data_IF_041178244893
#
_entry.id   IF_041178244893
#
_cell.length_a   1.000
_cell.length_b   1.000
_cell.length_c   1.000
_cell.angle_alpha   90.00
_cell.angle_beta   90.00
_cell.angle_gamma   90.00
#
_symmetry.space_group_name_H-M   'P 1'
#
loop_
_entity.id
_entity.type
_entity.pdbx_description
1 polymer ?
#
# COMPACT_ATOMS: atom_id res chain seq x y z
N UNK A 1 -16.31 13.81 -20.56
CA UNK A 1 -14.77 14.12 -19.99
C UNK A 1 -14.69 15.49 -21.45
N UNK A 2 -14.12 16.50 -20.77
CA UNK A 2 -13.73 17.58 -21.61
C UNK A 2 -12.07 17.51 -22.62
N UNK A 3 -12.17 17.48 -23.72
CA UNK A 3 -11.50 17.02 -25.06
C UNK A 3 -9.99 17.41 -24.34
N UNK A 4 -10.13 18.80 -23.71
CA UNK A 4 -8.41 19.13 -23.17
C UNK A 4 -7.77 18.48 -22.06
N UNK A 5 -8.71 17.56 -21.03
CA UNK A 5 -8.29 16.56 -20.38
C UNK A 5 -7.46 15.01 -20.37
N UNK A 6 -8.48 15.28 -21.85
CA UNK A 6 -7.70 13.70 -22.57
C UNK A 6 -6.32 13.75 -22.76
N UNK A 7 -6.26 15.13 -23.46
CA UNK A 7 -5.13 15.14 -24.41
C UNK A 7 -4.13 15.41 -22.79
N UNK A 8 -4.37 15.58 -21.87
CA UNK A 8 -3.04 15.84 -20.86
C UNK A 8 -2.88 14.43 -20.49
N UNK A 9 -4.07 13.59 -19.97
CA UNK A 9 -3.78 11.81 -19.69
C UNK A 9 -3.25 11.44 -20.46
N UNK A 10 -2.56 10.78 -21.08
CA UNK A 10 -2.58 9.44 -22.14
C UNK A 10 -2.89 8.15 -21.70
N UNK A 11 -2.81 7.90 -20.84
CA UNK A 11 -2.76 7.16 -19.34
C UNK A 11 -4.47 6.47 -18.89
N UNK A 12 -5.01 8.05 -18.75
CA UNK A 12 -6.56 8.09 -18.02
C UNK A 12 -7.34 6.72 -18.81
N UNK A 13 -7.83 5.89 -18.01
CA UNK A 13 -8.63 4.88 -18.69
C UNK A 13 -10.02 4.70 -17.29
N UNK A 14 -11.04 3.77 -17.65
CA UNK A 14 -12.24 3.70 -17.16
C UNK A 14 -12.06 3.96 -15.50
N UNK A 15 -11.11 3.01 -15.33
CA UNK A 15 -10.76 2.96 -13.74
C UNK A 15 -10.17 4.10 -12.71
N UNK A 16 -10.29 5.27 -13.39
CA UNK A 16 -9.79 6.70 -12.32
C UNK A 16 -11.46 7.66 -13.28
N UNK A 17 -11.32 8.86 -12.17
CA UNK A 17 -11.99 9.83 -12.50
C UNK A 17 -11.42 11.03 -12.27
N UNK A 18 -11.56 12.20 -13.02
CA UNK A 18 -10.97 13.53 -12.93
C UNK A 18 -12.27 14.66 -12.97
N UNK A 19 -12.11 15.60 -11.68
CA UNK A 19 -12.79 16.57 -11.71
C UNK A 19 -12.29 17.20 -13.36
N UNK A 20 -13.52 18.94 -13.11
CA UNK A 20 -12.96 19.57 -14.47
C UNK A 20 -11.87 20.36 -14.00
N UNK A 21 -10.94 21.34 -14.63
CA UNK A 21 -10.11 21.93 -14.57
C UNK A 21 -10.58 23.37 -13.68
N UNK A 22 -10.25 23.61 -12.78
CA UNK A 22 -10.91 24.87 -12.01
C UNK A 22 -9.79 25.68 -11.75
N UNK A 23 -10.54 27.21 -12.42
CA UNK A 23 -9.63 28.13 -12.03
C UNK A 23 -9.62 28.89 -13.26
N UNK A 24 -8.00 29.53 -13.66
CA UNK A 24 -8.30 30.41 -15.03
C UNK A 24 -7.34 29.56 -15.76
N UNK A 25 -6.61 30.18 -17.11
CA UNK A 25 -6.09 29.29 -18.19
C UNK A 25 -4.49 30.08 -18.68
N UNK A 26 -3.86 31.20 -17.41
CA UNK A 26 -2.39 31.83 -17.31
C UNK A 26 -1.64 30.40 -17.23
N UNK A 27 -0.78 30.61 -17.07
CA UNK A 27 0.40 30.16 -17.01
C UNK A 27 0.71 28.81 -17.95
N UNK A 28 1.59 27.80 -17.81
CA UNK A 28 2.00 26.47 -18.73
C UNK A 28 0.88 25.11 -18.04
N UNK A 29 0.51 24.31 -19.00
CA UNK A 29 0.01 23.24 -18.76
C UNK A 29 1.41 22.33 -17.31
N UNK A 30 0.66 21.43 -16.33
CA UNK A 30 1.35 20.81 -15.77
C UNK A 30 0.22 19.39 -15.21
N UNK A 31 1.16 18.65 -15.17
CA UNK A 31 0.41 17.09 -14.64
C UNK A 31 1.47 16.10 -14.02
N UNK A 32 0.49 15.73 -12.79
CA UNK A 32 1.72 14.92 -11.96
C UNK A 32 0.28 13.52 -12.02
N UNK A 33 1.07 12.25 -12.37
CA UNK A 33 0.25 11.11 -12.58
C UNK A 33 1.03 9.83 -12.04
N UNK A 34 0.12 9.31 -11.39
CA UNK A 34 1.05 7.97 -10.79
C UNK A 34 0.09 7.00 -11.33
N UNK A 35 -0.31 7.17 -11.99
CA UNK A 35 -1.68 5.66 -12.68
C UNK A 35 -1.42 4.53 -13.12
N UNK A 36 -0.08 4.00 -13.28
CA UNK A 36 0.70 2.78 -13.56
C UNK A 36 1.37 2.49 -12.45
N UNK A 37 1.86 2.93 -11.65
CA UNK A 37 3.01 2.70 -10.42
C UNK A 37 2.21 2.48 -9.11
N UNK A 38 0.76 2.24 -9.28
CA UNK A 38 0.54 1.53 -8.04
C UNK A 38 1.19 3.19 -6.37
N UNK A 39 1.31 4.15 -6.96
CA UNK A 39 1.37 5.62 -6.34
C UNK A 39 0.01 6.24 -5.98
N UNK A 40 -0.07 6.68 -4.94
CA UNK A 40 -0.85 7.68 -4.40
C UNK A 40 -0.59 8.93 -4.16
N UNK A 41 -1.18 9.91 -3.94
CA UNK A 41 -0.87 11.05 -2.59
C UNK A 41 -0.84 10.89 -1.37
N UNK A 42 0.45 10.98 -0.56
CA UNK A 42 0.49 10.98 0.85
C UNK A 42 0.95 12.14 1.54
N UNK A 43 1.51 13.38 0.56
CA UNK A 43 1.43 14.90 1.42
C UNK A 43 1.22 15.56 -0.05
N UNK A 44 0.41 16.08 0.59
CA UNK A 44 0.20 17.33 -0.38
C UNK A 44 0.72 18.98 0.19
N UNK A 45 1.34 19.83 0.11
CA UNK A 45 1.79 20.54 0.32
C UNK A 45 1.37 22.22 -0.64
N UNK A 46 0.82 23.32 -0.12
CA UNK A 46 0.56 23.88 -0.87
C UNK A 46 0.74 25.55 -0.32
N UNK A 47 1.09 26.44 -1.07
CA UNK A 47 1.43 27.70 -0.59
C UNK A 47 0.59 28.50 -1.46
N UNK A 48 0.21 29.85 0.01
CA UNK A 48 -0.84 30.93 -0.43
C UNK A 48 -0.17 32.34 -0.81
N UNK A 49 0.03 32.72 -1.41
CA UNK A 49 0.77 33.87 -1.53
C UNK A 49 -0.43 35.17 -2.45
N UNK A 50 -0.79 36.05 -1.29
CA UNK A 50 -1.84 37.31 -1.81
C UNK A 50 -2.79 36.86 -1.49
N UNK A 51 -3.93 36.44 -2.51
CA UNK A 51 -5.09 35.75 -2.34
C UNK A 51 -5.19 34.44 -3.05
N UNK A 52 -3.63 33.97 -3.50
CA UNK A 52 -4.32 32.77 -4.56
C UNK A 52 -3.04 31.38 -4.28
N UNK A 53 -3.12 30.29 -4.26
CA UNK A 53 -2.45 29.36 -4.50
C UNK A 53 -1.04 29.67 -5.44
N UNK A 54 0.19 29.74 -4.62
CA UNK A 54 1.32 30.12 -5.65
C UNK A 54 2.11 29.02 -5.52
N UNK A 55 2.09 27.91 -5.41
CA UNK A 55 3.11 26.91 -5.11
C UNK A 55 2.55 25.67 -5.19
N UNK A 56 2.55 24.15 -5.65
CA UNK A 56 1.85 22.64 -5.01
C UNK A 56 3.29 22.30 -4.84
N UNK A 57 3.34 20.93 -3.54
CA UNK A 57 4.24 20.15 -3.72
C UNK A 57 2.98 19.02 -3.68
N UNK A 58 3.39 17.61 -4.32
CA UNK A 58 2.78 16.60 -4.60
C UNK A 58 3.94 15.76 -4.37
N UNK A 59 3.44 15.17 -3.18
CA UNK A 59 4.60 13.78 -2.68
C UNK A 59 3.33 12.55 -3.03
N UNK A 60 4.41 11.42 -3.75
CA UNK A 60 3.64 10.27 -4.22
C UNK A 60 4.24 9.27 -3.55
N UNK A 61 3.44 7.75 -3.22
CA UNK A 61 4.14 6.87 -3.03
C UNK A 61 4.65 7.04 -1.61
N UNK A 62 5.53 5.66 -0.79
CA UNK A 62 6.48 5.45 0.39
C UNK A 62 7.24 4.83 0.83
N UNK A 63 8.07 5.29 1.19
CA UNK A 63 9.36 4.54 1.38
C UNK A 63 10.39 4.74 0.26
N UNK A 64 10.86 3.21 -0.36
CA UNK A 64 11.53 4.02 -1.58
C UNK A 64 10.86 4.22 -2.84
N UNK A 65 9.21 4.30 -2.96
CA UNK A 65 8.87 4.37 -4.19
C UNK A 65 8.54 6.34 -3.71
N UNK A 66 9.35 7.02 -2.50
CA UNK A 66 8.62 7.94 -2.68
C UNK A 66 9.00 9.27 -3.45
N UNK A 67 7.79 9.94 -4.08
CA UNK A 67 8.54 10.74 -5.42
C UNK A 67 7.26 12.68 -4.67
N UNK A 68 8.65 13.51 -5.33
CA UNK A 68 8.20 14.63 -5.16
C UNK A 68 7.88 15.14 -6.31
N UNK A 69 6.74 15.80 -6.41
CA UNK A 69 6.86 16.86 -7.56
C UNK A 69 6.20 18.11 -7.36
N UNK A 70 6.84 19.04 -8.17
CA UNK A 70 6.19 20.58 -7.94
C UNK A 70 6.17 21.29 -9.08
N UNK A 71 4.94 22.63 -8.41
CA UNK A 71 4.41 23.13 -9.24
C UNK A 71 4.93 24.59 -8.92
N UNK A 72 4.86 25.67 -9.83
CA UNK A 72 4.57 27.35 -9.28
C UNK A 72 5.88 27.58 -8.42
N UNK A 73 6.19 28.88 -8.81
CA UNK A 73 7.60 29.07 -7.71
C UNK A 73 7.44 29.69 -6.26
N UNK A 74 6.99 30.07 -6.24
CA UNK A 74 6.71 31.06 -4.90
C UNK A 74 6.86 30.49 -3.23
N UNK A 75 7.81 29.63 -3.27
CA UNK A 75 7.72 28.46 -1.89
C UNK A 75 8.11 29.09 -0.06
N UNK A 76 8.42 30.52 -0.57
CA UNK A 76 8.45 31.31 0.46
C UNK A 76 7.23 32.02 1.30
N UNK A 77 6.31 31.83 0.91
CA UNK A 77 4.63 32.30 1.18
C UNK A 77 4.11 31.02 2.54
N UNK A 78 2.97 31.67 2.92
CA UNK A 78 2.28 30.61 3.64
C UNK A 78 1.67 29.24 3.53
N UNK A 79 2.31 28.35 4.11
CA UNK A 79 2.04 27.11 3.51
C UNK A 79 1.23 26.29 4.56
N UNK A 80 0.17 26.25 3.89
CA UNK A 80 -0.45 24.45 4.45
C UNK A 80 -0.22 23.17 3.95
N UNK A 81 -0.16 22.20 4.29
CA UNK A 81 0.32 20.73 4.74
C UNK A 81 -0.65 19.51 4.84
N UNK A 82 -0.87 18.93 4.50
CA UNK A 82 -1.75 17.86 4.53
C UNK A 82 -0.57 16.32 4.63
N UNK A 83 -0.50 15.60 5.26
CA UNK A 83 0.05 14.35 5.10
C UNK A 83 -0.98 13.00 5.47
N UNK A 84 -1.25 12.15 4.63
CA UNK A 84 -2.33 11.15 4.95
C UNK A 84 -1.01 9.99 5.23
N UNK A 85 -1.98 9.54 5.94
CA UNK A 85 -1.88 8.26 6.84
C UNK A 85 -1.95 6.94 6.26
N UNK A 86 -1.62 5.99 6.73
CA UNK A 86 -1.67 4.56 5.76
C UNK A 86 -3.45 4.22 6.38
N UNK A 87 -4.29 3.37 5.19
CA UNK A 87 -5.20 3.61 5.21
C UNK A 87 -6.61 4.82 5.81
N UNK A 88 -5.64 6.11 5.48
CA UNK A 88 -6.26 7.33 5.42
C UNK A 88 -6.95 7.72 3.78
N UNK A 89 -7.98 7.88 3.71
CA UNK A 89 -8.75 8.37 2.54
C UNK A 89 -9.47 9.51 2.79
N UNK A 90 -9.29 10.29 1.22
CA UNK A 90 -10.13 11.64 1.58
C UNK A 90 -11.37 11.27 1.41
N UNK A 91 -12.40 11.99 2.11
CA UNK A 91 -14.18 11.96 1.64
C UNK A 91 -14.42 13.13 1.37
N UNK A 92 -13.44 14.39 1.47
CA UNK A 92 -14.19 15.22 0.71
C UNK A 92 -13.28 16.40 0.54
N UNK A 93 -13.41 16.77 -1.27
CA UNK A 93 -12.74 17.76 -1.98
C UNK A 93 -13.40 18.97 -2.31
N UNK A 94 -13.04 20.23 -1.75
CA UNK A 94 -13.81 21.21 -2.21
C UNK A 94 -13.16 22.19 -2.59
N UNK A 95 -12.48 22.98 -3.95
CA UNK A 95 -11.74 23.46 -4.47
C UNK A 95 -13.01 25.12 -4.83
N UNK A 96 -12.28 26.17 -4.64
CA UNK A 96 -12.91 27.40 -4.01
C UNK A 96 -12.24 28.25 -5.69
N UNK A 97 -12.78 29.17 -6.50
CA UNK A 97 -12.36 29.72 -7.26
C UNK A 97 -12.99 30.98 -7.41
N UNK A 98 -13.03 32.10 -8.13
CA UNK A 98 -13.41 32.85 -8.53
C UNK A 98 -14.71 32.62 -9.99
N UNK A 99 -15.85 33.82 -9.84
CA UNK A 99 -16.70 33.55 -10.55
C UNK A 99 -17.06 32.73 -12.03
N UNK A 100 -16.46 32.82 -12.50
CA UNK A 100 -16.73 31.83 -13.82
C UNK A 100 -15.71 30.76 -14.17
N UNK A 101 -16.24 29.38 -14.25
CA UNK A 101 -15.66 28.27 -14.52
C UNK A 101 -14.59 28.25 -15.81
N UNK A 102 -13.51 27.56 -16.02
CA UNK A 102 -12.46 27.66 -16.99
C UNK A 102 -13.18 27.59 -18.64
N UNK A 103 -13.28 28.70 -18.80
CA UNK A 103 -13.59 28.43 -20.07
C UNK A 103 -12.05 28.91 -21.13
N UNK A 104 -11.94 27.95 -22.08
CA UNK A 104 -10.61 28.21 -22.71
C UNK A 104 -10.50 29.34 -23.66
N UNK A 105 -11.70 29.80 -24.17
CA UNK A 105 -11.99 30.99 -25.50
C UNK A 105 -12.31 32.27 -24.90
N UNK A 106 -12.64 32.48 -23.05
CA UNK A 106 -12.27 33.33 -22.72
C UNK A 106 -11.29 33.58 -21.57
N UNK A 107 -10.59 34.47 -22.31
CA UNK A 107 -9.59 35.19 -21.62
C UNK A 107 -10.13 35.73 -20.51
N UNK A 108 -11.14 35.46 -19.74
CA UNK A 108 -11.56 35.89 -18.26
C UNK A 108 -10.39 35.22 -16.86
N UNK A 109 -10.12 36.68 -16.29
CA UNK A 109 -9.33 36.27 -15.30
C UNK A 109 -10.05 35.78 -13.93
N UNK A 110 -10.56 34.42 -14.17
CA UNK A 110 -10.78 32.87 -13.45
C UNK A 110 -9.09 33.20 -12.60
N UNK A 111 -9.49 32.69 -10.88
CA UNK A 111 -8.32 32.13 -10.17
C UNK A 111 -8.64 31.30 -8.96
N UNK A 112 -7.91 30.28 -9.18
CA UNK A 112 -7.59 29.26 -8.10
C UNK A 112 -7.57 30.22 -6.71
N UNK A 113 -8.92 29.86 -5.90
CA UNK A 113 -8.75 30.72 -4.63
C UNK A 113 -8.79 29.86 -3.03
N UNK A 114 -8.72 28.54 -3.74
CA UNK A 114 -8.46 27.69 -2.63
C UNK A 114 -8.96 26.43 -2.67
N UNK A 115 -8.40 25.53 -1.71
CA UNK A 115 -8.52 23.47 -1.33
C UNK A 115 -8.50 23.80 -0.15
N UNK A 116 -9.71 22.64 -0.12
CA UNK A 116 -10.21 22.25 1.08
C UNK A 116 -10.48 20.53 1.00
N UNK A 117 -9.79 19.47 1.93
CA UNK A 117 -9.80 18.56 2.20
C UNK A 117 -9.89 17.94 3.13
N UNK A 118 -10.56 17.20 3.51
CA UNK A 118 -11.31 16.31 4.84
C UNK A 118 -11.01 14.80 4.20
N UNK A 119 -10.44 13.92 5.87
CA UNK A 119 -10.57 12.63 5.65
C UNK A 119 -10.90 11.99 6.59
N UNK A 120 -11.25 10.36 6.42
CA UNK A 120 -11.53 9.56 7.35
C UNK A 120 -11.24 9.40 8.23
N UNK A 121 -9.93 10.09 8.95
CA UNK A 121 -9.49 9.86 9.96
C UNK A 121 -9.53 10.91 10.99
N UNK A 122 -10.34 12.26 10.37
CA UNK A 122 -11.02 13.49 10.85
C UNK A 122 -9.76 14.83 10.46
N UNK A 123 -8.80 14.74 9.55
CA UNK A 123 -7.89 15.62 9.34
C UNK A 123 -8.62 16.51 8.48
N UNK A 124 -8.39 17.97 8.35
CA UNK A 124 -8.84 19.21 7.87
C UNK A 124 -7.53 19.90 7.13
N UNK A 125 -7.87 19.42 5.60
CA UNK A 125 -6.90 20.60 5.19
C UNK A 125 -7.20 21.59 4.85
N UNK A 126 -7.39 22.88 4.89
CA UNK A 126 -7.93 24.52 3.92
C UNK A 126 -6.93 24.93 3.46
N UNK A 127 -6.44 25.89 2.50
CA UNK A 127 -5.81 26.65 2.25
C UNK A 127 -6.47 27.55 1.24
N UNK A 128 -6.90 28.61 1.63
CA UNK A 128 -7.61 29.86 1.18
C UNK A 128 -7.28 31.30 1.97
N UNK A 129 -7.18 32.42 1.24
CA UNK A 129 -7.65 33.32 1.44
C UNK A 129 -8.38 33.74 3.06
N UNK A 130 -7.58 34.47 3.90
CA UNK A 130 -8.82 34.64 5.19
C UNK A 130 -10.09 36.05 4.63
N UNK A 131 -10.03 36.34 3.03
CA UNK A 131 -11.15 37.62 3.05
C UNK A 131 -11.50 36.90 1.46
N UNK A 132 -12.64 36.00 1.20
CA UNK A 132 -12.82 36.04 -0.08
C UNK A 132 -13.80 37.07 -0.68
N UNK A 133 -13.18 37.15 -1.76
CA UNK A 133 -14.09 38.09 -2.91
C UNK A 133 -15.01 37.83 -3.11
N UNK A 134 -15.92 39.31 -3.46
CA UNK A 134 -17.39 38.78 -3.85
C UNK A 134 -17.24 38.38 -5.21
N UNK A 135 -18.60 37.19 -4.92
CA UNK A 135 -18.53 36.39 -6.45
C UNK A 135 -17.47 35.17 -6.13
N UNK A 136 -17.19 34.89 -5.27
CA UNK A 136 -16.18 33.68 -5.37
C UNK A 136 -16.81 32.42 -4.92
N UNK A 137 -16.77 31.08 -5.55
CA UNK A 137 -17.52 30.05 -6.03
C UNK A 137 -16.85 28.98 -5.18
N UNK A 138 -17.53 28.00 -4.86
CA UNK A 138 -16.88 26.65 -4.23
C UNK A 138 -17.77 25.71 -5.46
N UNK A 139 -16.87 24.44 -5.28
CA UNK A 139 -17.35 23.18 -6.08
C UNK A 139 -16.79 21.66 -5.22
N UNK A 140 -17.94 21.13 -4.87
CA UNK A 140 -17.37 19.79 -4.36
C UNK A 140 -17.13 18.72 -5.20
N UNK A 141 -16.46 17.74 -4.77
CA UNK A 141 -16.35 16.48 -6.15
C UNK A 141 -16.41 15.26 -5.82
N UNK A 142 -16.78 14.39 -6.33
CA UNK A 142 -16.90 13.05 -5.66
C UNK A 142 -15.00 12.50 -6.23
N UNK A 143 -14.63 12.05 -4.56
CA UNK A 143 -13.67 11.28 -4.08
C UNK A 143 -13.52 9.77 -4.41
N UNK A 144 -14.57 9.02 -5.12
CA UNK A 144 -14.04 7.84 -5.43
C UNK A 144 -14.42 6.75 -4.19
N UNK A 145 -13.05 6.18 -4.33
CA UNK A 145 -12.15 5.67 -3.40
C UNK A 145 -11.53 6.48 -2.06
N UNK A 146 -11.14 7.46 -2.91
CA UNK A 146 -10.95 8.56 -1.85
C UNK A 146 -9.11 8.59 -1.86
N UNK A 147 -8.78 7.86 -2.80
CA UNK A 147 -7.29 7.38 -3.22
C UNK A 147 -7.05 8.85 -4.20
N UNK A 148 -6.18 9.65 -3.84
CA UNK A 148 -5.46 10.73 -5.05
C UNK A 148 -5.10 10.04 -6.02
N UNK A 149 -4.51 9.80 -7.14
CA UNK A 149 -3.64 8.98 -7.96
C UNK A 149 -3.01 10.39 -8.92
N UNK A 150 -3.37 11.56 -8.68
CA UNK A 150 -2.66 12.73 -9.68
C UNK A 150 -3.62 14.03 -9.41
N UNK A 151 -2.91 15.19 -9.51
CA UNK A 151 -3.26 16.81 -9.98
C UNK A 151 -2.45 16.70 -11.13
N UNK A 152 -2.84 17.80 -11.99
CA UNK A 152 -3.35 18.21 -13.09
C UNK A 152 -3.41 19.67 -12.91
N UNK A 153 -3.22 20.77 -13.89
CA UNK A 153 -3.47 22.28 -13.66
C UNK A 153 -2.56 23.15 -14.41
N UNK A 154 -3.29 24.37 -14.54
CA UNK A 154 -2.51 25.16 -14.94
C UNK A 154 -1.23 26.52 -14.12
N UNK A 155 0.30 26.46 -14.61
CA UNK A 155 0.92 27.04 -13.58
C UNK A 155 2.48 27.85 -14.09
N UNK A 156 2.33 29.15 -13.26
CA UNK A 156 3.94 29.66 -13.48
C UNK A 156 4.82 29.96 -12.34
N UNK A 157 5.65 30.54 -12.85
CA UNK A 157 6.36 31.27 -11.50
C UNK A 157 5.88 32.26 -10.52
N UNK A 158 3.99 32.39 -10.81
CA UNK A 158 3.34 33.24 -9.68
C UNK A 158 2.62 32.81 -9.19
N UNK A 159 1.97 31.57 -10.22
CA UNK A 159 0.37 31.16 -9.49
C UNK A 159 0.27 30.11 -10.04
N UNK A 160 -0.30 28.88 -8.98
CA UNK A 160 -1.18 27.91 -9.94
C UNK A 160 -2.58 28.59 -9.98
N UNK A 161 -2.46 28.78 -11.51
CA UNK A 161 -4.23 29.08 -12.06
C UNK A 161 -5.41 28.44 -12.15
N UNK A 162 -4.77 27.57 -11.93
CA UNK A 162 -5.47 26.08 -12.14
C UNK A 162 -5.59 24.68 -11.40
N UNK A 163 -6.35 24.05 -11.02
CA UNK A 163 -6.39 22.45 -10.40
C UNK A 163 -7.55 21.30 -10.74
N UNK A 164 -7.17 20.49 -10.80
CA UNK A 164 -8.03 19.71 -10.98
C UNK A 164 -7.14 17.86 -10.37
N UNK A 165 -8.02 17.06 -9.94
CA UNK A 165 -7.49 16.23 -9.33
C UNK A 165 -7.81 14.58 -9.71
N UNK A 166 -7.06 13.65 -9.75
CA UNK A 166 -7.63 12.44 -10.77
C UNK A 166 -7.84 11.28 -9.44
N UNK A 167 -8.89 11.23 -9.05
CA UNK A 167 -9.26 10.25 -8.29
C UNK A 167 -9.28 8.57 -8.62
N UNK A 168 -9.47 7.88 -7.95
CA UNK A 168 -9.26 6.64 -8.19
C UNK A 168 -10.88 6.48 -8.22
N UNK A 169 -11.37 5.43 -8.95
CA UNK A 169 -13.02 5.32 -8.60
C UNK A 169 -13.42 4.00 -7.50
N UNK A 170 -14.64 4.04 -6.77
CA UNK A 170 -14.95 2.46 -5.93
C UNK A 170 -14.03 1.27 -6.50
N UNK A 171 -13.50 1.28 -5.33
CA UNK A 171 -12.62 -0.20 -5.77
C UNK A 171 -13.58 -0.99 -4.63
N UNK A 172 -14.20 -2.21 -4.75
CA UNK A 172 -14.62 -3.43 -4.62
C UNK A 172 -13.67 -4.47 -3.62
N UNK A 173 -12.32 -4.58 -4.39
CA UNK A 173 -11.33 -5.29 -3.88
C UNK A 173 -9.84 -4.96 -4.46
N UNK A 174 -9.19 -5.34 -3.47
CA UNK A 174 -7.54 -5.87 -4.15
C UNK A 174 -6.64 -6.67 -3.61
N UNK A 175 -6.34 -7.32 -4.61
CA UNK A 175 -5.55 -8.45 -4.62
C UNK A 175 -4.19 -8.85 -5.26
N UNK A 176 -3.10 -9.28 -4.22
CA UNK A 176 -1.83 -9.18 -5.09
C UNK A 176 -1.56 -11.23 -5.64
N UNK A 177 -1.64 -11.01 -6.45
CA UNK A 177 -1.61 -11.99 -7.77
C UNK A 177 -0.35 -12.56 -8.21
N UNK A 178 0.25 -13.88 -8.77
CA UNK A 178 0.54 -14.13 -9.45
C UNK A 178 2.20 -14.06 -8.53
N UNK A 179 2.27 -13.99 -7.67
CA UNK A 179 3.10 -13.95 -6.64
C UNK A 179 4.41 -15.38 -6.43
N UNK A 180 5.58 -14.43 -6.71
CA UNK A 180 6.78 -15.14 -7.01
C UNK A 180 7.58 -15.41 -5.98
N UNK A 181 8.52 -15.99 -5.39
CA UNK A 181 9.78 -15.78 -3.98
C UNK A 181 10.97 -15.75 -4.71
N UNK A 182 12.31 -14.76 -4.54
CA UNK A 182 13.61 -15.13 -5.15
C UNK A 182 13.85 -17.04 -4.50
N UNK A 183 15.38 -17.53 -5.33
CA UNK A 183 15.56 -18.70 -4.09
C UNK A 183 16.56 -18.68 -4.01
N UNK A 184 16.76 -17.53 -3.39
CA UNK A 184 17.79 -16.75 -2.03
C UNK A 184 17.16 -16.34 -0.96
N UNK A 185 16.56 -17.06 -0.66
CA UNK A 185 15.57 -16.41 0.86
C UNK A 185 16.50 -16.74 1.43
N UNK A 186 16.33 -15.61 2.50
CA UNK A 186 17.45 -15.87 4.12
C UNK A 186 16.32 -16.42 5.07
N UNK A 187 16.55 -17.53 5.84
CA UNK A 187 16.18 -18.06 7.18
C UNK A 187 17.24 -18.31 8.19
N UNK A 188 16.65 -17.29 9.25
CA UNK A 188 16.90 -17.47 10.48
C UNK A 188 16.04 -18.45 11.19
N UNK A 189 16.92 -19.40 11.87
CA UNK A 189 16.35 -20.65 13.14
C UNK A 189 16.17 -19.85 14.42
N UNK A 190 15.51 -20.22 14.95
CA UNK A 190 14.62 -19.55 16.26
C UNK A 190 15.13 -20.55 17.24
N UNK A 191 15.67 -20.04 18.40
CA UNK A 191 16.01 -20.76 19.17
C UNK A 191 15.22 -22.19 19.60
N UNK A 192 15.55 -23.24 19.74
CA UNK A 192 14.80 -24.67 19.94
C UNK A 192 14.15 -24.44 21.13
N UNK A 193 12.72 -25.28 21.11
CA UNK A 193 11.64 -25.75 21.63
C UNK A 193 11.57 -27.21 22.15
N UNK A 194 12.36 -27.58 23.79
CA UNK A 194 11.90 -28.64 23.67
C UNK A 194 10.57 -28.55 24.06
N UNK A 195 9.80 -29.90 22.92
CA UNK A 195 8.59 -30.18 23.10
C UNK A 195 8.26 -31.41 24.25
N UNK A 196 8.83 -32.33 23.93
CA UNK A 196 9.06 -33.40 25.02
C UNK A 196 9.63 -34.02 25.55
N UNK A 197 9.94 -34.61 26.77
CA UNK A 197 11.39 -35.26 27.01
C UNK A 197 10.40 -36.82 27.84
N UNK A 198 11.28 -37.59 27.71
CA UNK A 198 11.14 -39.23 28.56
C UNK A 198 12.54 -39.10 28.84
N UNK A 199 12.37 -40.36 29.76
CA UNK A 199 13.95 -41.47 30.26
C UNK A 199 13.26 -42.41 30.24
N UNK A 200 13.51 -44.05 29.43
CA UNK A 200 13.24 -45.00 29.61
C UNK A 200 14.82 -45.67 29.88
N UNK A 201 14.14 -46.66 31.03
CA UNK A 201 15.41 -47.47 31.95
C UNK A 201 15.42 -48.79 31.11
N UNK A 202 15.89 -49.57 31.02
CA UNK A 202 15.91 -51.23 30.62
C UNK A 202 17.07 -51.74 31.35
N UNK A 203 16.24 -52.59 32.79
CA UNK A 203 17.08 -53.00 33.90
C UNK A 203 17.18 -54.56 33.23
N UNK A 204 16.27 -55.02 32.10
CA UNK A 204 17.24 -56.07 31.53
C UNK A 204 18.06 -57.03 30.78
N UNK A 205 18.75 -57.77 30.03
CA UNK A 205 19.47 -58.15 29.75
C UNK A 205 18.96 -58.34 28.33
N UNK A 206 18.22 -57.84 27.55
CA UNK A 206 17.50 -57.97 25.93
C UNK A 206 17.65 -56.27 25.89
N UNK A 207 17.60 -55.92 24.60
CA UNK A 207 17.17 -54.71 24.00
C UNK A 207 15.55 -54.75 24.09
N UNK A 208 15.35 -53.20 24.76
CA UNK A 208 14.04 -52.52 24.63
C UNK A 208 13.46 -51.86 23.82
N UNK A 209 12.77 -51.43 22.84
CA UNK A 209 12.45 -50.74 21.87
C UNK A 209 11.00 -49.86 22.52
N UNK A 210 11.08 -48.60 22.75
CA UNK A 210 9.64 -48.18 22.87
C UNK A 210 9.67 -47.08 21.91
N UNK A 211 8.42 -46.10 21.64
CA UNK A 211 7.88 -44.91 21.10
C UNK A 211 7.27 -43.95 21.83
N UNK A 212 8.37 -43.16 21.63
CA UNK A 212 8.23 -41.57 22.28
C UNK A 212 6.87 -40.68 21.28
N UNK A 213 5.96 -40.45 22.02
CA UNK A 213 5.34 -39.67 20.84
C UNK A 213 5.39 -38.09 21.60
N UNK A 214 5.05 -37.22 20.56
CA UNK A 214 4.94 -35.60 20.83
C UNK A 214 3.86 -34.92 19.73
N UNK A 215 3.34 -34.28 20.50
CA UNK A 215 1.99 -33.45 19.92
C UNK A 215 2.55 -31.86 20.26
N UNK A 216 2.87 -31.18 19.05
CA UNK A 216 2.55 -29.84 19.01
C UNK A 216 1.89 -28.89 18.15
N UNK A 217 0.83 -28.38 18.76
CA UNK A 217 0.06 -26.92 18.23
C UNK A 217 1.43 -25.90 17.90
N UNK A 218 0.97 -25.51 16.62
CA UNK A 218 2.12 -24.29 16.16
C UNK A 218 1.26 -23.13 15.77
N UNK A 219 1.54 -22.01 15.86
CA UNK A 219 0.66 -20.82 15.52
C UNK A 219 1.99 -20.12 14.33
N UNK A 220 1.50 -20.24 12.96
CA UNK A 220 2.05 -19.83 11.76
C UNK A 220 1.72 -18.51 11.68
N UNK A 221 2.55 -17.62 11.37
CA UNK A 221 2.50 -16.13 10.79
C UNK A 221 2.83 -15.84 9.71
N UNK A 222 2.20 -15.43 8.43
CA UNK A 222 2.21 -14.53 6.66
C UNK A 222 2.12 -13.47 6.83
N UNK A 223 2.89 -12.58 6.20
CA UNK A 223 2.71 -10.86 5.97
C UNK A 223 3.57 -10.63 4.86
N UNK A 224 2.89 -10.25 3.74
CA UNK A 224 3.29 -9.55 2.52
C UNK A 224 3.26 -8.44 2.59
N UNK A 225 4.14 -7.47 2.62
CA UNK A 225 4.16 -5.93 2.95
C UNK A 225 4.64 -4.85 1.50
N UNK A 226 4.19 -4.26 1.06
CA UNK A 226 4.42 -3.61 0.19
C UNK A 226 4.59 -1.96 0.40
N UNK A 227 5.15 -0.83 -0.51
CA UNK A 227 5.21 0.54 -0.57
C UNK A 227 4.69 1.26 -1.28
N UNK A 228 3.50 0.66 -1.98
CA UNK A 228 2.29 0.79 -2.77
C UNK A 228 1.51 1.86 -2.09
N UNK A 229 1.62 3.11 -2.27
CA UNK A 229 0.57 3.54 -1.33
C UNK A 229 -0.98 3.34 -1.46
N UNK A 230 -1.09 3.05 -2.35
CA UNK A 230 -2.92 2.38 -3.08
C UNK A 230 -3.11 1.16 -2.39
N UNK A 231 -2.00 0.49 -2.14
CA UNK A 231 -2.27 -0.67 -1.47
C UNK A 231 -2.57 -0.95 0.13
N UNK A 232 -1.87 0.06 0.41
CA UNK A 232 -1.44 0.36 1.54
C UNK A 232 -2.69 1.40 2.64
N UNK A 233 -3.64 2.13 0.96
CA UNK A 233 -4.71 2.72 1.74
C UNK A 233 -5.86 1.80 1.38
N UNK A 234 -5.98 0.80 0.82
CA UNK A 234 -7.21 -0.22 0.07
C UNK A 234 -7.18 -0.99 1.37
N UNK A 235 -5.95 -1.47 1.60
CA UNK A 235 -5.67 -2.97 2.39
C UNK A 235 -5.84 -4.12 1.24
N UNK A 236 -5.21 -4.68 1.00
CA UNK A 236 -5.47 -6.01 0.05
C UNK A 236 -5.07 -7.65 0.60
N UNK A 237 -5.65 -8.25 -0.31
CA UNK A 237 -5.70 -9.46 -0.01
C UNK A 237 -4.52 -10.58 -1.00
N UNK A 238 -3.68 -11.77 -0.65
CA UNK A 238 -3.02 -12.20 -1.38
C UNK A 238 -3.65 -13.38 -2.00
N UNK A 239 -3.40 -13.94 -3.08
CA UNK A 239 -3.75 -15.25 -3.64
C UNK A 239 -2.26 -15.48 -3.93
N UNK A 240 -1.24 -16.68 -2.89
CA UNK A 240 0.13 -16.74 -3.28
C UNK A 240 -0.19 -18.28 -2.23
N UNK A 241 0.67 -19.49 -2.14
CA UNK A 241 1.50 -19.98 -1.53
C UNK A 241 2.68 -19.30 -1.12
N UNK A 242 2.84 -19.56 0.27
CA UNK A 242 3.69 -18.99 1.06
C UNK A 242 5.21 -20.06 1.34
N UNK A 243 6.60 -19.58 1.37
CA UNK A 243 7.83 -20.45 1.72
C UNK A 243 7.12 -21.64 3.10
N UNK A 244 7.85 -22.55 3.02
CA UNK A 244 7.73 -23.25 4.00
C UNK A 244 9.38 -24.21 4.38
N UNK A 245 9.85 -24.19 5.54
CA UNK A 245 11.47 -24.31 5.90
C UNK A 245 10.77 -25.71 6.78
N UNK A 246 11.31 -26.86 6.14
CA UNK A 246 11.56 -28.25 6.71
C UNK A 246 13.04 -28.78 6.32
N UNK A 247 13.08 -29.47 7.29
CA UNK A 247 14.33 -30.59 7.62
C UNK A 247 14.10 -31.91 6.87
N UNK A 248 14.97 -32.35 6.04
CA UNK A 248 14.70 -33.70 4.75
C UNK A 248 16.72 -33.99 5.58
N UNK A 249 16.81 -35.12 6.39
CA UNK A 249 18.26 -35.88 5.44
C UNK A 249 19.01 -35.18 6.20
N UNK A 250 18.60 -34.05 7.06
CA UNK A 250 20.11 -32.81 7.82
C UNK A 250 20.16 -31.72 6.89
N UNK A 251 19.68 -31.57 6.15
CA UNK A 251 19.30 -30.57 4.94
C UNK A 251 18.36 -29.46 5.10
N UNK A 252 18.26 -28.45 5.35
CA UNK A 252 16.98 -27.23 5.41
C UNK A 252 16.99 -26.94 4.01
N UNK A 253 15.72 -27.88 3.84
CA UNK A 253 14.53 -27.57 2.18
C UNK A 253 13.95 -26.34 2.02
N UNK A 254 12.96 -25.65 1.50
CA UNK A 254 12.29 -24.62 1.54
C UNK A 254 11.43 -25.19 0.29
N UNK A 255 10.06 -25.20 0.28
CA UNK A 255 9.15 -25.46 -0.62
C UNK A 255 7.96 -24.18 -0.47
N UNK A 256 7.56 -24.14 -1.72
CA UNK A 256 5.92 -23.17 -1.71
C UNK A 256 4.51 -24.39 -1.51
N UNK A 257 4.22 -23.80 -0.30
CA UNK A 257 2.29 -24.25 -0.23
C UNK A 257 1.74 -23.72 -1.58
N UNK A 258 0.56 -24.37 -1.55
CA UNK A 258 -0.21 -24.71 -2.67
C UNK A 258 -1.01 -23.07 -2.49
N UNK A 259 -1.91 -22.38 -3.75
CA UNK A 259 -2.23 -21.34 -3.67
C UNK A 259 -3.49 -20.98 -2.82
N UNK A 260 -3.82 -20.09 -2.11
CA UNK A 260 -4.77 -20.26 -1.03
C UNK A 260 -5.09 -18.55 -1.61
N UNK A 261 -6.26 -17.96 -0.95
CA UNK A 261 -6.76 -16.39 -0.63
C UNK A 261 -6.45 -16.04 0.82
N UNK A 262 -5.91 -15.07 1.27
CA UNK A 262 -5.56 -14.88 2.72
C UNK A 262 -5.08 -13.07 2.54
N UNK A 263 -5.48 -12.78 3.70
CA UNK A 263 -5.66 -11.45 4.33
C UNK A 263 -3.97 -11.17 4.03
N UNK A 264 -3.30 -9.35 4.08
CA UNK A 264 -2.17 -9.63 3.63
C UNK A 264 -1.16 -9.98 4.83
N UNK A 265 -1.70 -10.18 6.23
CA UNK A 265 -1.03 -10.78 7.31
C UNK A 265 -2.57 -11.65 7.34
N UNK A 266 -1.57 -13.02 8.14
CA UNK A 266 -2.85 -14.41 8.12
C UNK A 266 -1.51 -14.60 8.86
N UNK A 267 -2.78 -15.55 9.70
CA UNK A 267 -2.28 -16.65 10.98
C UNK A 267 -3.13 -17.92 11.16
N UNK A 268 -2.21 -19.08 10.64
CA UNK A 268 -2.53 -20.88 11.02
C UNK A 268 -2.61 -21.15 12.14
N UNK A 269 -3.19 -22.11 12.32
CA UNK A 269 -2.96 -22.83 13.72
C UNK A 269 -2.09 -24.13 12.50
N UNK A 270 -1.50 -25.10 13.16
CA UNK A 270 -1.40 -26.65 13.09
C UNK A 270 -0.56 -27.35 14.00
N UNK A 271 -1.44 -28.26 14.05
CA UNK A 271 -1.08 -29.21 14.85
C UNK A 271 -0.43 -30.49 14.53
N UNK A 272 0.88 -31.10 14.92
CA UNK A 272 2.21 -31.65 14.44
C UNK A 272 1.66 -32.86 15.76
N UNK A 273 1.92 -34.05 15.21
CA UNK A 273 1.97 -35.44 15.89
C UNK A 273 3.50 -36.19 15.37
N UNK A 274 4.25 -36.40 16.12
CA UNK A 274 5.48 -37.45 15.79
C UNK A 274 5.68 -38.35 16.68
N UNK A 275 6.47 -39.08 16.42
CA UNK A 275 6.76 -40.40 16.68
C UNK A 275 7.90 -41.14 16.53
N UNK A 276 8.70 -41.22 17.14
CA UNK A 276 10.09 -42.07 16.95
C UNK A 276 10.36 -43.76 17.98
N UNK A 277 11.08 -44.18 17.75
CA UNK A 277 11.37 -45.35 18.11
C UNK A 277 12.62 -45.09 18.99
N UNK A 278 12.84 -45.19 20.17
CA UNK A 278 13.79 -45.64 21.13
C UNK A 278 14.11 -46.85 21.40
N UNK A 279 15.43 -47.21 21.05
CA UNK A 279 16.03 -48.45 21.39
C UNK A 279 16.88 -48.60 22.64
N UNK A 280 16.45 -48.52 23.81
CA UNK A 280 17.03 -48.79 25.07
C UNK A 280 18.14 -50.22 24.80
N UNK A 281 19.40 -50.03 25.28
CA UNK A 281 20.11 -50.93 25.64
C UNK A 281 20.19 -51.87 26.71
N UNK A 282 20.82 -53.04 26.92
CA UNK A 282 20.63 -53.69 28.18
C UNK A 282 21.13 -52.33 29.12
N UNK A 283 20.78 -52.49 30.57
CA UNK A 283 21.50 -52.04 31.73
C UNK A 283 21.52 -50.78 31.37
N UNK A 284 20.59 -49.86 30.81
CA UNK A 284 21.02 -48.90 30.80
C UNK A 284 19.88 -47.96 30.95
N UNK A 285 20.10 -46.48 31.21
CA UNK A 285 19.14 -45.72 30.82
C UNK A 285 19.32 -44.68 29.45
N UNK A 286 18.12 -44.31 29.07
CA UNK A 286 18.20 -43.15 27.77
C UNK A 286 16.71 -41.72 28.07
N UNK A 287 17.79 -40.81 28.19
CA UNK A 287 16.52 -39.71 28.13
C UNK A 287 16.36 -39.36 26.35
N UNK A 288 15.28 -39.41 26.27
CA UNK A 288 14.71 -39.08 24.84
C UNK A 288 14.44 -37.53 24.40
N UNK A 289 14.67 -36.57 24.02
CA UNK A 289 14.60 -35.07 24.11
C UNK A 289 13.72 -34.91 22.58
N UNK A 290 12.27 -34.46 22.22
CA UNK A 290 11.94 -33.99 21.62
C UNK A 290 12.36 -32.48 21.11
N UNK A 291 12.73 -32.08 20.21
CA UNK A 291 12.96 -31.07 20.07
C UNK A 291 12.46 -30.14 18.51
N UNK A 292 12.02 -29.03 18.60
CA UNK A 292 11.32 -28.30 17.46
C UNK A 292 12.23 -27.25 17.10
N UNK A 293 12.19 -26.56 16.13
CA UNK A 293 13.18 -26.00 15.12
C UNK A 293 12.11 -24.62 14.61
N UNK A 294 11.89 -23.46 15.20
CA UNK A 294 10.95 -22.64 14.55
C UNK A 294 12.16 -21.84 13.04
N UNK A 295 11.22 -21.25 12.10
CA UNK A 295 12.52 -20.58 11.44
C UNK A 295 11.35 -19.22 10.88
N UNK A 296 12.40 -18.21 11.03
CA UNK A 296 11.63 -16.93 10.60
C UNK A 296 12.37 -16.45 9.13
N UNK A 297 11.75 -16.74 8.09
CA UNK A 297 11.33 -17.00 6.62
C UNK A 297 11.46 -15.03 6.25
N UNK A 298 12.53 -14.42 5.63
CA UNK A 298 12.28 -13.30 4.80
C UNK A 298 12.55 -13.67 3.49
N UNK A 299 12.02 -13.51 2.79
CA UNK A 299 11.58 -13.50 0.95
C UNK A 299 11.46 -12.64 0.87
N UNK A 300 12.18 -12.48 -0.50
CA UNK A 300 11.85 -11.46 -1.47
C UNK A 300 10.76 -11.87 -2.61
N UNK A 301 9.79 -11.09 -2.88
CA UNK A 301 9.01 -11.06 -4.02
C UNK A 301 8.39 -10.31 -4.73
N UNK A 302 8.06 -10.85 -6.22
CA UNK A 302 7.40 -10.67 -7.08
C UNK A 302 6.16 -10.56 -7.37
N UNK A 303 4.63 -9.69 -7.43
CA UNK A 303 3.34 -9.91 -8.31
C UNK A 303 3.04 -8.80 -8.74
N UNK A 304 1.60 -9.04 -8.82
CA UNK A 304 0.88 -8.12 -9.68
C UNK A 304 -0.41 -8.00 -8.64
N UNK A 305 -0.53 -6.47 -8.36
CA UNK A 305 -1.62 -5.95 -7.64
C UNK A 305 -2.77 -5.84 -8.67
N UNK A 306 -3.95 -6.12 -7.99
CA UNK A 306 -5.27 -6.44 -9.09
C UNK A 306 -6.25 -5.91 -8.24
N UNK A 307 -6.58 -4.60 -8.62
CA UNK A 307 -7.77 -3.78 -8.08
C UNK A 307 -9.01 -4.34 -9.19
N UNK A 308 -9.95 -4.80 -8.41
CA UNK A 308 -11.48 -4.56 -9.04
C UNK A 308 -11.86 -3.22 -8.88
N UNK A 309 -12.89 -2.53 -9.97
CA UNK A 309 -13.79 -1.46 -9.41
C UNK A 309 -14.79 -2.07 -9.41
N UNK A 310 -15.74 -1.51 -8.64
CA UNK A 310 -17.19 -1.43 -8.23
C UNK A 310 -18.20 -1.42 -9.75
N UNK A 311 -17.56 -0.89 -11.08
CA UNK A 311 -17.86 -1.15 -12.28
C UNK A 311 -17.79 -2.76 -12.84
N UNK A 312 -16.91 -3.49 -12.07
CA UNK A 312 -16.34 -4.53 -12.54
C UNK A 312 -15.33 -4.51 -13.57
N UNK A 313 -14.54 -3.16 -13.95
CA UNK A 313 -13.17 -2.75 -14.41
C UNK A 313 -12.19 -3.13 -13.58
N UNK A 314 -10.48 -3.38 -14.04
CA UNK A 314 -9.82 -3.75 -13.71
C UNK A 314 -8.24 -2.73 -14.05
N UNK A 315 -7.83 -2.61 -13.09
CA UNK A 315 -6.64 -1.95 -12.85
C UNK A 315 -5.66 -2.58 -11.81
N UNK A 316 -3.95 -2.86 -12.66
CA UNK A 316 -3.43 -3.72 -12.29
C UNK A 316 -2.09 -3.01 -12.57
N UNK A 317 -0.99 -3.29 -11.66
CA UNK A 317 0.24 -2.91 -11.72
C UNK A 317 1.56 -4.05 -10.79
N UNK A 318 2.42 -3.80 -11.31
CA UNK A 318 3.52 -4.79 -10.51
C UNK A 318 3.87 -4.04 -9.71
N UNK A 319 4.41 -4.98 -8.50
CA UNK A 319 4.77 -5.35 -7.00
C UNK A 319 6.09 -5.97 -6.54
N UNK A 320 6.97 -5.51 -6.39
CA UNK A 320 8.59 -5.96 -6.20
C UNK A 320 8.26 -5.26 -4.25
N UNK A 321 8.82 -6.70 -3.77
CA UNK A 321 8.77 -6.24 -2.75
C UNK A 321 10.03 -6.67 -2.24
N UNK A 322 11.75 -5.68 -2.06
CA UNK A 322 12.57 -6.13 -1.39
C UNK A 322 13.30 -5.71 -0.38
N UNK A 323 13.54 -6.77 0.65
CA UNK A 323 13.51 -6.68 1.95
C UNK A 323 14.47 -5.13 2.26
#
# INVERSE_FOLDING_TARGET
MPQHVLGLFPNLDSTFHTNDLIGGCGGKPFIIDTLDKGSSLTELKVWLRDDAPCAIDFTSGRGADTEVKSFGGHKTATASKLCLDESEKITELIITYDKDHFNPDEKKKSFLRGISIETNKGQKFKIMPEKLKNGTNTLSYSVGSGVCCGVFGYADENFIHSIGFVMLKPVKEAVLKNVTYDDKDESTKTFPQLISSCEYDNDSELEQSHKMKATKTLQLSHTWGTSHSIARTLGFKVEAGYPRAFKIGGDLTQNKTSTHKHDHTSTETESRDFEWSVNCSPKSTIEANAILFLYEIEAKYKGTMELRMESGKVFSYKVICVT
#
